data_IF_202279513848
#
_entry.id   IF_202279513848
#
_cell.length_a   1.000
_cell.length_b   1.000
_cell.length_c   1.000
_cell.angle_alpha   90.00
_cell.angle_beta   90.00
_cell.angle_gamma   90.00
#
_symmetry.space_group_name_H-M   'P 1'
#
loop_
_entity.id
_entity.type
_entity.pdbx_description
1 polymer ?
#
# COMPACT_ATOMS: atom_id res chain seq x y z
N UNK A 1 14.49 -15.22 25.94
CA UNK A 1 14.58 -14.33 25.12
C UNK A 1 13.06 -14.07 24.31
N UNK A 2 11.89 -13.03 24.56
CA UNK A 2 11.04 -12.71 23.89
C UNK A 2 11.64 -12.75 22.12
N UNK A 3 10.98 -13.25 21.38
CA UNK A 3 10.97 -13.05 19.93
C UNK A 3 10.14 -11.80 19.62
N UNK A 4 11.01 -10.42 19.20
CA UNK A 4 10.85 -9.79 18.87
C UNK A 4 9.68 -10.42 17.66
N UNK A 5 8.42 -9.91 17.31
CA UNK A 5 7.60 -10.44 16.34
C UNK A 5 8.22 -9.50 14.97
N UNK A 6 8.52 -10.11 13.86
CA UNK A 6 9.24 -9.60 12.65
C UNK A 6 8.04 -8.46 12.46
N UNK A 7 8.44 -7.57 12.17
CA UNK A 7 7.49 -6.36 11.60
C UNK A 7 7.49 -6.15 10.24
N UNK A 8 6.97 -7.11 9.54
CA UNK A 8 7.07 -7.43 8.31
C UNK A 8 7.12 -6.16 7.10
N UNK A 9 6.61 -5.00 7.97
CA UNK A 9 6.34 -3.40 7.09
C UNK A 9 7.27 -2.92 7.33
N UNK A 10 8.07 -2.88 8.07
CA UNK A 10 9.87 -2.23 8.67
C UNK A 10 10.37 -1.48 7.63
N UNK A 11 10.43 -2.78 6.48
CA UNK A 11 10.88 -2.45 5.14
C UNK A 11 9.71 -1.70 4.59
N UNK A 12 10.12 -0.36 3.76
CA UNK A 12 9.37 0.28 3.23
C UNK A 12 8.99 -0.23 1.76
N UNK A 13 9.81 -1.00 1.05
CA UNK A 13 9.30 -2.43 -0.10
C UNK A 13 8.40 -3.15 -0.15
N UNK A 14 8.89 -3.62 1.06
CA UNK A 14 7.25 -5.03 1.98
C UNK A 14 6.15 -4.52 2.27
N UNK A 15 5.99 -3.20 2.97
CA UNK A 15 4.97 -2.28 2.91
C UNK A 15 4.52 -1.85 1.76
N UNK A 16 4.87 -1.32 0.88
CA UNK A 16 4.56 -1.07 -0.75
C UNK A 16 3.79 -1.40 -1.52
N UNK A 17 4.74 -3.09 -1.45
CA UNK A 17 4.26 -4.51 -2.36
C UNK A 17 2.67 -4.52 -1.72
N UNK A 18 2.78 -4.73 -0.24
CA UNK A 18 1.55 -5.13 0.24
C UNK A 18 0.24 -3.79 -0.17
N UNK A 19 0.78 -2.90 0.22
CA UNK A 19 -0.23 -1.75 0.06
C UNK A 19 -0.98 -1.79 -1.94
N UNK A 20 -0.21 -2.02 -2.69
CA UNK A 20 -0.79 -2.89 -4.34
C UNK A 20 -1.86 -3.66 -3.94
N UNK A 21 -0.79 -4.76 -3.63
CA UNK A 21 -1.74 -5.83 -3.34
C UNK A 21 -3.46 -5.31 -2.75
N UNK A 22 -3.22 -4.64 -1.60
CA UNK A 22 -4.36 -4.27 -0.96
C UNK A 22 -5.22 -3.72 -2.19
N UNK A 23 -4.52 -2.37 -2.65
CA UNK A 23 -5.69 -1.90 -3.88
C UNK A 23 -6.00 -2.69 -5.22
N UNK A 24 -5.00 -4.08 -5.54
CA UNK A 24 -5.96 -4.63 -6.70
C UNK A 24 -7.54 -5.06 -5.91
N UNK A 25 -7.45 -5.10 -4.74
CA UNK A 25 -9.02 -5.55 -4.42
C UNK A 25 -10.09 -5.02 -3.88
N UNK A 26 -9.70 -3.65 -4.09
CA UNK A 26 -10.73 -3.04 -3.66
C UNK A 26 -11.11 -2.35 -5.47
N UNK A 27 -12.57 -2.30 -5.08
CA UNK A 27 -13.26 -1.75 -6.60
C UNK A 27 -13.26 -0.30 -6.33
N UNK A 28 -12.30 0.02 -7.56
CA UNK A 28 -12.21 1.43 -8.30
C UNK A 28 -13.54 2.09 -8.52
N UNK A 29 -13.00 3.68 -7.60
CA UNK A 29 -14.71 4.46 -8.30
C UNK A 29 -14.66 4.74 -9.48
N UNK A 30 -14.76 5.87 -10.04
CA UNK A 30 -14.72 6.96 -10.85
C UNK A 30 -12.71 7.22 -11.47
N UNK A 31 -13.21 7.00 -12.79
CA UNK A 31 -11.73 7.25 -13.15
C UNK A 31 -10.73 6.55 -12.56
N UNK A 32 -10.71 4.98 -11.86
CA UNK A 32 -10.19 4.49 -11.37
C UNK A 32 -9.32 4.95 -10.21
N UNK A 33 -9.94 5.45 -9.44
CA UNK A 33 -9.53 6.42 -8.00
C UNK A 33 -9.82 4.51 -7.08
N UNK A 34 -8.90 4.71 -5.93
CA UNK A 34 -9.33 3.92 -5.20
C UNK A 34 -9.55 5.08 -3.94
N UNK A 35 -10.06 4.57 -2.67
CA UNK A 35 -10.24 5.13 -1.78
C UNK A 35 -9.42 4.47 -0.77
N UNK A 36 -8.25 5.88 -0.34
CA UNK A 36 -7.07 5.25 0.24
C UNK A 36 -7.16 4.68 1.81
N UNK A 37 -8.35 5.36 2.41
CA UNK A 37 -9.08 4.97 3.57
C UNK A 37 -9.08 3.19 4.08
N UNK A 38 -9.65 2.74 2.70
CA UNK A 38 -10.02 0.96 2.20
C UNK A 38 -8.80 0.30 2.57
N UNK A 39 -7.92 1.08 1.86
CA UNK A 39 -6.39 0.54 1.68
C UNK A 39 -5.47 0.51 3.60
N UNK A 40 -5.61 1.61 3.90
CA UNK A 40 -5.48 2.46 5.48
C UNK A 40 -6.08 0.83 6.36
N UNK A 41 -7.61 0.98 6.65
CA UNK A 41 -7.83 0.33 7.12
C UNK A 41 -7.39 -1.12 7.38
N UNK A 42 -7.47 -1.42 6.14
CA UNK A 42 -6.76 -3.19 5.99
C UNK A 42 -5.87 -3.49 6.95
N UNK A 43 -4.55 -2.41 6.14
CA UNK A 43 -3.23 -2.36 6.69
C UNK A 43 -3.13 -2.41 8.20
N UNK A 44 -3.29 -1.48 8.45
CA UNK A 44 -3.39 -1.11 10.58
C UNK A 44 -4.22 -1.97 11.20
N UNK A 45 -5.67 -2.08 10.70
CA UNK A 45 -6.62 -3.25 11.70
C UNK A 45 -6.51 -4.55 11.40
N UNK A 46 -6.21 -5.12 10.18
CA UNK A 46 -5.89 -6.48 9.75
C UNK A 46 -5.11 -7.24 9.62
N UNK A 47 -3.39 -6.01 8.89
CA UNK A 47 -2.52 -6.53 9.34
C UNK A 47 -1.36 -6.26 10.58
N UNK A 48 -2.61 -5.67 11.48
CA UNK A 48 -1.75 -4.90 12.65
C UNK A 48 -0.64 -4.42 12.23
N UNK A 49 0.05 -3.42 10.94
CA UNK A 49 0.53 -2.83 11.06
C UNK A 49 0.59 -1.21 11.54
N UNK A 50 1.39 -0.33 11.89
CA UNK A 50 1.48 1.01 12.21
C UNK A 50 1.54 2.01 10.97
N UNK A 51 1.05 3.44 11.42
CA UNK A 51 0.60 4.84 10.78
C UNK A 51 1.85 4.86 9.55
N UNK A 52 3.27 4.88 10.41
CA UNK A 52 4.19 4.96 9.55
C UNK A 52 4.65 4.45 8.42
N UNK A 53 4.34 2.74 9.20
CA UNK A 53 4.91 1.79 7.89
C UNK A 53 3.74 2.24 6.94
N UNK A 54 2.72 2.61 7.25
CA UNK A 54 1.73 2.62 5.86
C UNK A 54 2.67 3.85 4.99
N UNK A 55 2.90 5.04 6.10
CA UNK A 55 3.30 6.39 5.25
C UNK A 55 4.35 6.15 4.09
N UNK A 56 5.31 5.25 4.59
CA UNK A 56 6.47 5.20 4.17
C UNK A 56 6.84 4.02 3.11
N UNK A 57 5.42 2.75 2.70
CA UNK A 57 4.68 1.92 1.79
C UNK A 57 3.86 2.87 0.62
N UNK A 58 3.25 3.93 1.22
CA UNK A 58 2.44 4.32 0.12
C UNK A 58 3.56 5.70 -0.37
N UNK A 59 4.58 6.54 -0.12
CA UNK A 59 5.36 7.12 -0.31
C UNK A 59 6.52 6.21 -1.28
N UNK A 60 7.03 5.08 -0.76
CA UNK A 60 7.83 4.37 -2.07
C UNK A 60 7.06 3.46 -2.85
N UNK A 61 5.41 3.39 -2.96
CA UNK A 61 5.15 2.63 -3.77
C UNK A 61 5.03 3.98 -4.88
N UNK A 62 4.82 5.20 -4.65
CA UNK A 62 4.18 6.80 -5.80
C UNK A 62 5.93 6.26 -6.48
N UNK A 63 6.89 6.41 -5.33
CA UNK A 63 8.51 6.55 -6.01
C UNK A 63 8.66 5.98 -7.06
N UNK A 64 8.21 4.48 -7.06
CA UNK A 64 8.44 3.35 -7.98
C UNK A 64 7.70 3.06 -9.01
N UNK A 65 6.60 4.08 -8.76
CA UNK A 65 5.29 4.34 -9.89
C UNK A 65 4.26 3.27 -9.99
N UNK A 66 4.09 2.66 -8.84
CA UNK A 66 3.03 1.53 -8.53
C UNK A 66 1.50 2.13 -8.31
N UNK A 67 1.55 3.27 -7.35
CA UNK A 67 0.50 4.29 -7.41
C UNK A 67 0.75 5.34 -7.83
N UNK A 68 -0.72 6.03 -7.97
CA UNK A 68 -0.28 7.63 -8.28
C UNK A 68 -1.25 7.56 -6.82
N UNK A 69 -0.78 8.78 -5.69
CA UNK A 69 -1.81 9.42 -5.09
C UNK A 69 -2.35 10.81 -5.98
N UNK A 70 -3.64 10.82 -5.75
CA UNK A 70 -4.27 12.41 -5.87
C UNK A 70 -4.11 13.16 -4.56
N UNK A 71 -3.99 14.75 -5.33
CA UNK A 71 -3.62 15.42 -4.53
C UNK A 71 -4.19 15.89 -3.00
N UNK A 72 -5.71 15.56 -2.86
CA UNK A 72 -6.43 15.22 -2.05
C UNK A 72 -5.71 14.51 -0.90
N UNK A 73 -5.10 13.42 -1.12
CA UNK A 73 -4.85 12.60 -0.64
C UNK A 73 -5.40 11.45 0.11
N UNK A 74 -6.80 11.64 -0.46
CA UNK A 74 -8.05 10.71 -0.14
C UNK A 74 -8.27 9.21 -1.27
N UNK A 75 -6.96 9.91 -2.30
CA UNK A 75 -7.62 8.92 -3.61
C UNK A 75 -5.65 8.20 -4.21
N UNK A 76 -5.71 6.72 -4.37
CA UNK A 76 -5.01 6.44 -5.22
C UNK A 76 -4.86 5.52 -5.90
N UNK A 77 -4.46 5.62 -7.17
CA UNK A 77 -4.94 4.55 -8.56
C UNK A 77 -3.28 3.89 -8.50
N UNK A 78 -4.14 2.50 -9.63
CA UNK A 78 -3.11 1.43 -9.64
C UNK A 78 -2.52 2.22 -11.02
N UNK A 79 -0.92 1.98 -10.96
CA UNK A 79 -0.67 2.00 -12.40
C UNK A 79 0.00 0.47 -12.98
N UNK A 80 0.53 0.57 -14.33
CA UNK A 80 0.51 -0.37 -15.15
C UNK A 80 2.42 -1.18 -14.94
N UNK A 81 2.98 -0.36 -14.05
CA UNK A 81 4.32 -0.74 -13.34
C UNK A 81 3.53 -1.89 -12.22
N UNK A 82 2.67 -1.83 -11.66
CA UNK A 82 2.59 -2.62 -10.57
C UNK A 82 1.70 -4.11 -10.69
N UNK A 83 1.34 -4.05 -12.00
CA UNK A 83 0.78 -5.78 -12.69
C UNK A 83 2.15 -6.64 -12.37
N UNK A 84 3.09 -6.60 -12.95
CA UNK A 84 3.86 -7.07 -12.78
C UNK A 84 5.05 -7.48 -11.67
N UNK A 85 4.39 -7.22 -10.20
CA UNK A 85 5.20 -7.71 -9.17
C UNK A 85 5.06 -8.82 -8.41
N UNK A 86 5.25 -9.63 -9.27
CA UNK A 86 5.23 -11.42 -9.38
C UNK A 86 6.72 -12.02 -9.82
N UNK A 87 7.59 -11.13 -10.18
CA UNK A 87 8.90 -11.93 -10.42
C UNK A 87 9.83 -11.90 -8.81
N UNK A 88 10.22 -13.29 -8.71
CA UNK A 88 11.05 -13.25 -7.50
C UNK A 88 12.38 -13.42 -7.07
#
# INVERSE_FOLDING_TARGET
MKLATERPFANPEAAARKLVELAKTIEAVQDGRIDIEKINAHFLYKLKATGPEFAAGIRHAVERGWLELHESGTYVRLLTSGEDLGAP
#
